data_IF_495882200920
#
_entry.id   IF_495882200920
#
_cell.length_a   1.000
_cell.length_b   1.000
_cell.length_c   1.000
_cell.angle_alpha   90.00
_cell.angle_beta   90.00
_cell.angle_gamma   90.00
#
_symmetry.space_group_name_H-M   'P 1'
#
loop_
_entity.id
_entity.type
_entity.pdbx_description
1 polymer ?
#
# COMPACT_ATOMS: atom_id res chain seq x y z
N UNK A 1 5.21 -4.72 -27.82
CA UNK A 1 3.77 -3.48 -27.50
C UNK A 1 2.76 -3.78 -27.74
N UNK A 2 2.43 -4.58 -29.13
CA UNK A 2 0.78 -5.50 -29.39
C UNK A 2 0.46 -6.17 -29.12
N UNK A 3 1.07 -6.84 -27.50
CA UNK A 3 0.46 -7.86 -26.82
C UNK A 3 -0.57 -7.05 -25.43
N UNK A 4 0.02 -5.83 -25.36
CA UNK A 4 -0.81 -5.26 -23.99
C UNK A 4 -1.71 -4.06 -24.43
N UNK A 5 -2.16 -4.24 -25.79
CA UNK A 5 -3.46 -3.12 -26.14
C UNK A 5 -4.70 -3.93 -25.86
N UNK A 6 -5.61 -2.87 -24.91
CA UNK A 6 -6.70 -4.22 -24.62
C UNK A 6 -7.50 -4.14 -25.80
N UNK A 7 -8.76 -5.29 -25.68
CA UNK A 7 -9.48 -5.32 -26.75
C UNK A 7 -10.56 -4.53 -25.90
N UNK A 8 -11.46 -4.08 -26.88
CA UNK A 8 -12.57 -3.09 -26.95
C UNK A 8 -13.40 -3.31 -25.61
N UNK A 9 -13.77 -4.14 -24.84
CA UNK A 9 -14.46 -4.35 -24.02
C UNK A 9 -13.57 -4.43 -22.74
N UNK A 10 -12.29 -4.67 -23.08
CA UNK A 10 -11.28 -4.24 -21.70
C UNK A 10 -10.93 -2.89 -21.66
N UNK A 11 -10.91 -2.28 -22.89
CA UNK A 11 -10.73 -1.00 -22.58
C UNK A 11 -11.92 -0.30 -21.99
N UNK A 12 -13.24 -0.48 -22.27
CA UNK A 12 -14.58 0.28 -21.65
C UNK A 12 -14.01 0.23 -20.25
N UNK A 13 -13.53 -0.86 -19.61
CA UNK A 13 -13.36 -1.43 -18.61
C UNK A 13 -12.34 -0.42 -17.64
N UNK A 14 -11.83 -0.53 -18.44
CA UNK A 14 -10.17 0.67 -17.93
C UNK A 14 -10.49 1.90 -18.21
N UNK A 15 -11.08 2.34 -19.17
CA UNK A 15 -11.94 3.73 -19.07
C UNK A 15 -12.56 4.37 -18.06
N UNK A 16 -13.38 3.38 -17.62
CA UNK A 16 -14.54 3.68 -16.36
C UNK A 16 -13.37 3.58 -14.69
N UNK A 17 -12.50 3.55 -14.75
CA UNK A 17 -11.73 3.15 -14.04
C UNK A 17 -10.45 4.15 -14.19
N UNK A 18 -10.01 4.84 -14.91
CA UNK A 18 -8.68 5.62 -15.09
C UNK A 18 -9.13 6.74 -15.69
N UNK A 19 -10.56 7.26 -16.64
CA UNK A 19 -10.47 8.43 -16.79
C UNK A 19 -10.57 9.60 -15.45
N UNK A 20 -11.86 8.87 -14.71
CA UNK A 20 -11.40 9.90 -13.46
C UNK A 20 -10.57 9.72 -12.56
N UNK A 21 -9.89 8.94 -12.86
CA UNK A 21 -8.22 8.83 -12.08
C UNK A 21 -7.70 10.11 -11.37
N UNK A 22 -7.50 10.94 -10.46
CA UNK A 22 -7.29 11.99 -10.07
C UNK A 22 -5.65 11.45 -9.50
N UNK A 23 -5.58 9.93 -8.85
CA UNK A 23 -4.48 9.47 -7.93
C UNK A 23 -4.52 8.11 -8.17
N UNK A 24 -3.21 7.74 -8.35
CA UNK A 24 -3.05 5.58 -8.23
C UNK A 24 -1.61 5.74 -7.40
N UNK A 25 -2.09 4.84 -6.30
CA UNK A 25 -1.14 4.50 -5.65
C UNK A 25 -0.82 2.92 -5.33
N UNK A 26 0.53 2.86 -5.45
CA UNK A 26 1.07 1.34 -4.86
C UNK A 26 1.41 1.15 -3.85
N UNK A 27 0.98 0.44 -3.26
CA UNK A 27 1.69 -0.23 -2.21
C UNK A 27 2.69 -1.37 -2.44
N UNK A 28 3.68 -1.66 -1.40
CA UNK A 28 4.58 -2.65 -1.50
C UNK A 28 5.27 -2.81 -2.95
N UNK A 29 5.92 -1.52 -3.31
CA UNK A 29 6.37 -1.54 -4.78
C UNK A 29 7.54 -2.60 -5.17
N UNK A 30 8.21 -2.76 -4.18
CA UNK A 30 9.20 -3.83 -4.38
C UNK A 30 8.98 -5.21 -4.29
N UNK A 31 7.60 -5.58 -4.42
CA UNK A 31 7.03 -6.59 -5.17
C UNK A 31 6.22 -7.01 -6.32
N UNK A 32 6.05 -5.38 -7.03
CA UNK A 32 5.72 -5.53 -8.36
C UNK A 32 6.85 -5.83 -9.57
N UNK A 33 6.39 -6.61 -10.56
CA UNK A 33 7.26 -7.29 -11.41
C UNK A 33 7.45 -6.00 -12.49
N UNK A 34 8.70 -5.78 -12.79
CA UNK A 34 8.93 -4.45 -13.83
C UNK A 34 8.11 -4.60 -14.88
N UNK A 35 7.81 -5.50 -15.77
CA UNK A 35 6.92 -5.53 -17.04
C UNK A 35 5.58 -5.24 -16.50
N UNK A 36 5.08 -5.72 -15.56
CA UNK A 36 3.62 -5.63 -14.66
C UNK A 36 3.47 -4.07 -14.86
N UNK A 37 4.40 -3.73 -13.93
CA UNK A 37 4.57 -2.25 -13.92
C UNK A 37 4.41 -1.30 -15.25
N UNK A 38 4.59 -1.65 -16.35
CA UNK A 38 4.99 -1.51 -17.70
C UNK A 38 3.77 -1.34 -18.03
N UNK A 39 3.31 -2.91 -18.27
CA UNK A 39 1.70 -3.03 -18.47
C UNK A 39 0.38 -2.47 -18.31
N UNK A 40 0.40 -1.95 -16.78
CA UNK A 40 -0.39 -1.29 -16.40
C UNK A 40 -0.22 0.22 -16.49
N UNK A 41 1.27 0.45 -16.89
CA UNK A 41 0.99 2.01 -17.46
C UNK A 41 0.35 2.05 -18.98
N UNK A 42 0.83 1.41 -19.59
CA UNK A 42 0.01 1.03 -20.97
C UNK A 42 -0.82 1.14 -20.54
N UNK A 43 -1.35 0.52 -20.08
CA UNK A 43 -3.29 0.54 -20.26
C UNK A 43 -4.00 1.54 -19.63
N UNK A 44 -3.16 2.26 -18.75
CA UNK A 44 -3.93 3.45 -18.29
C UNK A 44 -3.74 4.62 -19.46
N UNK A 45 -2.75 4.81 -19.97
CA UNK A 45 -2.90 5.34 -21.10
C UNK A 45 -3.44 5.36 -22.46
N UNK A 46 -3.59 4.19 -22.40
CA UNK A 46 -4.61 3.43 -23.15
C UNK A 46 -6.23 3.87 -23.40
N UNK A 47 -6.45 3.81 -21.56
CA UNK A 47 -7.66 4.06 -21.38
C UNK A 47 -7.90 5.65 -21.33
N UNK A 48 -6.90 6.37 -21.21
CA UNK A 48 -7.41 8.18 -20.83
C UNK A 48 -6.59 8.65 -22.17
N UNK A 49 -6.19 7.93 -23.26
CA UNK A 49 -6.08 8.56 -24.84
C UNK A 49 -6.78 9.54 -25.41
N UNK A 50 -8.45 8.97 -25.22
CA UNK A 50 -9.05 9.85 -26.18
C UNK A 50 -9.79 11.04 -25.26
N UNK A 51 -9.64 10.77 -24.16
CA UNK A 51 -10.34 11.84 -23.21
C UNK A 51 -9.04 13.00 -22.65
N UNK A 52 -8.09 12.84 -22.89
CA UNK A 52 -6.76 13.54 -22.50
C UNK A 52 -6.01 13.91 -23.76
N UNK A 53 -6.47 13.46 -25.17
CA UNK A 53 -5.37 13.68 -26.07
C UNK A 53 -4.06 13.34 -26.29
N UNK A 54 -3.61 12.20 -25.54
CA UNK A 54 -2.40 11.60 -25.04
C UNK A 54 -1.70 11.13 -26.79
N UNK A 55 -0.35 11.43 -26.91
CA UNK A 55 0.67 10.53 -27.60
C UNK A 55 0.80 8.97 -26.68
N UNK A 56 0.48 8.08 -26.96
CA UNK A 56 1.23 6.62 -26.80
C UNK A 56 2.57 6.52 -27.18
N UNK A 57 3.34 7.40 -27.96
CA UNK A 57 4.90 7.37 -28.05
C UNK A 57 5.61 7.79 -27.00
N UNK A 58 4.97 8.49 -26.43
CA UNK A 58 5.94 9.18 -25.06
C UNK A 58 5.00 8.52 -23.63
N UNK A 59 4.50 7.48 -23.72
CA UNK A 59 3.80 6.85 -22.48
C UNK A 59 4.70 6.17 -21.64
N UNK A 60 6.48 5.98 -21.90
CA UNK A 60 7.38 5.78 -20.66
C UNK A 60 8.24 6.98 -19.96
N UNK A 61 7.55 8.33 -21.14
CA UNK A 61 8.36 9.55 -20.54
C UNK A 61 7.71 9.74 -19.26
N UNK A 62 8.41 10.65 -18.12
CA UNK A 62 8.10 11.29 -17.04
C UNK A 62 6.66 11.75 -17.13
N UNK A 63 5.85 12.98 -17.85
CA UNK A 63 5.12 13.15 -18.00
C UNK A 63 3.84 12.18 -18.13
N UNK A 64 4.30 10.91 -19.18
CA UNK A 64 3.66 10.11 -19.86
C UNK A 64 3.15 9.32 -19.03
N UNK A 65 3.49 8.99 -18.21
CA UNK A 65 3.47 7.66 -17.25
C UNK A 65 1.77 7.49 -16.71
N UNK A 66 1.55 6.34 -16.77
CA UNK A 66 -0.09 5.84 -16.48
C UNK A 66 -1.05 6.64 -17.21
N UNK A 67 -0.72 7.71 -18.42
CA UNK A 67 -1.82 8.16 -18.91
C UNK A 67 -1.94 10.04 -18.30
N UNK A 68 -1.20 10.21 -17.83
CA UNK A 68 -1.19 11.65 -17.29
C UNK A 68 -1.91 11.74 -15.76
N UNK A 69 -1.82 10.38 -15.54
CA UNK A 69 -2.29 10.70 -13.77
C UNK A 69 -1.98 11.52 -13.38
N UNK A 70 -2.59 12.75 -12.95
CA UNK A 70 -1.50 13.75 -12.13
C UNK A 70 -1.16 13.18 -10.79
N UNK A 71 -0.91 12.44 -9.50
CA UNK A 71 -0.64 11.95 -8.45
C UNK A 71 -0.53 10.28 -8.83
N UNK A 72 1.12 9.91 -8.64
CA UNK A 72 1.28 9.06 -8.93
C UNK A 72 2.26 8.74 -7.20
N UNK A 73 1.67 8.00 -6.77
CA UNK A 73 2.66 7.62 -5.02
C UNK A 73 2.87 5.70 -5.26
N UNK A 74 3.96 5.41 -5.15
CA UNK A 74 4.57 3.94 -4.88
C UNK A 74 4.98 4.11 -3.13
N UNK A 75 4.41 3.50 -2.24
CA UNK A 75 5.10 3.11 -1.00
C UNK A 75 5.45 1.68 -0.97
N UNK A 76 6.45 1.56 0.05
CA UNK A 76 7.09 0.21 0.03
C UNK A 76 8.31 0.35 0.98
N UNK A 77 8.99 -0.65 0.89
CA UNK A 77 10.06 -1.08 1.33
C UNK A 77 11.24 -1.69 0.36
N UNK A 78 12.05 -1.24 0.01
CA UNK A 78 13.49 -1.51 -1.16
C UNK A 78 14.22 -3.14 -0.72
N UNK A 79 14.13 -3.26 0.91
CA UNK A 79 14.38 -4.34 1.37
C UNK A 79 13.23 -5.05 1.83
N UNK A 80 11.93 -5.66 1.32
CA UNK A 80 11.05 -6.50 1.66
C UNK A 80 11.30 -7.60 0.26
N UNK A 81 10.38 -8.67 0.72
CA UNK A 81 10.32 -9.27 -0.51
C UNK A 81 10.78 -8.77 -2.13
N UNK A 82 11.29 -9.59 -3.14
CA UNK A 82 11.34 -9.20 -4.59
C UNK A 82 9.76 -9.37 -4.68
N UNK A 83 9.66 -9.21 -6.07
CA UNK A 83 8.45 -10.31 -6.63
C UNK A 83 9.02 -11.62 -6.94
N UNK A 84 8.04 -12.57 -7.37
CA UNK A 84 8.68 -14.07 -7.74
C UNK A 84 7.96 -14.02 -9.26
N UNK A 85 9.53 -14.70 -10.24
CA UNK A 85 10.63 -14.53 -9.61
C UNK A 85 11.64 -13.49 -9.53
N UNK A 86 12.25 -13.11 -8.51
CA UNK A 86 13.18 -12.39 -8.05
C UNK A 86 13.86 -11.81 -9.54
N UNK A 87 14.17 -12.16 -10.78
CA UNK A 87 14.28 -11.81 -11.93
C UNK A 87 14.00 -10.67 -12.30
N UNK A 88 12.68 -10.52 -11.93
CA UNK A 88 10.96 -9.57 -12.65
C UNK A 88 11.45 -8.11 -11.11
N UNK A 89 12.13 -8.31 -10.90
CA UNK A 89 11.97 -6.79 -9.70
C UNK A 89 12.48 -5.82 -10.94
N UNK A 90 12.47 -4.65 -10.46
CA UNK A 90 13.05 -3.23 -11.09
C UNK A 90 14.41 -3.17 -10.64
N UNK A 91 14.78 -4.04 -9.62
CA UNK A 91 16.32 -3.82 -9.60
C UNK A 91 17.06 -4.98 -9.92
N UNK A 92 16.43 -5.86 -10.58
CA UNK A 92 17.58 -7.34 -11.48
C UNK A 92 18.22 -6.67 -12.41
N UNK A 93 19.52 -7.35 -12.82
CA UNK A 93 20.06 -6.98 -13.81
C UNK A 93 19.30 -7.20 -15.05
N UNK A 94 19.43 -5.95 -15.82
CA UNK A 94 18.70 -5.73 -17.56
C UNK A 94 18.89 -6.66 -18.54
N UNK A 95 20.40 -7.81 -18.64
CA UNK A 95 20.93 -8.66 -19.45
C UNK A 95 20.20 -10.05 -19.81
N UNK A 96 20.13 -10.11 -20.85
CA UNK A 96 18.77 -11.04 -21.39
C UNK A 96 17.14 -10.96 -21.19
N UNK A 97 16.87 -9.77 -20.49
CA UNK A 97 15.70 -9.20 -20.17
C UNK A 97 14.73 -9.15 -20.88
N UNK A 98 13.49 -9.02 -21.20
CA UNK A 98 12.43 -8.75 -22.04
C UNK A 98 12.26 -7.20 -22.47
N UNK A 99 11.76 -6.58 -23.61
CA UNK A 99 11.57 -5.33 -23.72
C UNK A 99 10.76 -4.69 -23.61
N UNK A 100 9.84 -5.24 -22.34
CA UNK A 100 8.27 -5.27 -21.33
C UNK A 100 9.40 -4.58 -19.43
N UNK A 101 10.26 -5.85 -19.83
CA UNK A 101 10.66 -5.49 -18.28
C UNK A 101 11.86 -4.02 -18.47
N UNK A 102 12.53 -4.52 -19.53
CA UNK A 102 13.53 -3.08 -19.56
C UNK A 102 12.56 -1.55 -20.00
N UNK A 103 11.13 -1.60 -20.38
CA UNK A 103 10.33 -0.55 -20.19
C UNK A 103 10.33 -0.15 -18.72
N UNK A 104 9.33 -1.31 -18.04
CA UNK A 104 9.14 -0.92 -16.57
C UNK A 104 10.34 -0.68 -15.39
N UNK A 105 11.42 -0.76 -15.95
CA UNK A 105 12.32 -0.92 -14.88
C UNK A 105 12.80 0.76 -15.59
N UNK A 106 13.08 1.48 -16.86
CA UNK A 106 13.61 2.38 -17.10
C UNK A 106 12.44 3.60 -16.36
N UNK A 107 10.91 3.31 -16.57
CA UNK A 107 10.17 4.08 -16.32
C UNK A 107 10.00 4.22 -14.75
N UNK A 108 10.09 3.01 -13.47
CA UNK A 108 10.90 3.52 -12.53
C UNK A 108 11.70 4.32 -11.91
N UNK A 109 12.95 4.47 -13.21
CA UNK A 109 13.86 5.20 -12.89
C UNK A 109 13.68 6.41 -13.51
N UNK A 110 12.71 6.62 -13.71
CA UNK A 110 12.18 7.96 -14.15
C UNK A 110 11.59 8.77 -12.63
N UNK A 111 11.46 8.30 -11.85
CA UNK A 111 11.02 8.68 -10.85
C UNK A 111 11.86 9.60 -10.34
N UNK A 112 11.95 11.07 -9.75
CA UNK A 112 12.78 11.93 -9.42
C UNK A 112 12.33 12.16 -7.87
N UNK A 113 11.36 12.00 -7.64
CA UNK A 113 10.64 12.49 -6.29
C UNK A 113 10.63 10.91 -5.11
N UNK A 114 11.76 11.24 -4.62
CA UNK A 114 12.78 9.79 -3.63
C UNK A 114 11.62 10.34 -1.83
N UNK A 115 11.05 10.18 -1.48
CA UNK A 115 11.07 10.38 0.51
C UNK A 115 11.53 8.97 0.87
N UNK A 116 12.24 8.67 1.57
CA UNK A 116 13.41 7.62 2.45
C UNK A 116 12.54 7.85 4.10
N UNK A 117 11.68 7.45 4.79
CA UNK A 117 11.51 7.44 6.27
C UNK A 117 12.05 6.88 7.15
N UNK A 118 13.42 7.66 8.06
CA UNK A 118 13.57 6.56 8.07
C UNK A 118 13.88 6.64 9.87
N UNK A 119 12.97 6.79 10.23
CA UNK A 119 12.47 6.68 11.61
C UNK A 119 11.10 5.79 11.87
N UNK A 120 11.23 4.25 11.87
CA UNK A 120 9.87 3.75 12.49
C UNK A 120 9.10 3.82 13.77
N UNK A 121 7.83 4.52 14.02
CA UNK A 121 7.21 4.49 15.18
C UNK A 121 6.50 3.37 15.77
N UNK A 122 6.52 1.98 14.76
CA UNK A 122 5.81 0.66 14.66
C UNK A 122 6.24 0.14 16.20
N UNK A 123 7.68 -0.07 16.46
CA UNK A 123 8.51 -0.30 17.72
C UNK A 123 8.68 0.75 18.73
N UNK A 124 8.67 0.13 20.12
CA UNK A 124 8.86 1.24 21.36
C UNK A 124 10.21 0.16 21.85
N UNK A 125 10.21 -0.71 21.69
CA UNK A 125 11.24 -2.19 22.27
C UNK A 125 12.91 -1.36 21.58
N UNK A 126 13.30 -1.71 22.46
CA UNK A 126 14.74 -1.38 22.04
C UNK A 126 15.91 -2.62 21.70
N UNK A 127 15.09 -3.86 22.36
CA UNK A 127 16.13 -5.02 22.01
C UNK A 127 15.51 -5.54 20.07
N UNK A 128 13.83 -5.31 20.24
CA UNK A 128 13.37 -5.37 19.03
C UNK A 128 13.93 -4.29 17.79
N UNK A 129 13.80 -3.26 17.99
CA UNK A 129 14.17 -2.03 17.24
C UNK A 129 15.92 -2.54 17.12
N UNK A 130 16.69 -2.91 17.63
CA UNK A 130 18.22 -3.37 17.71
C UNK A 130 17.94 -4.63 16.65
N UNK A 131 17.63 -5.49 17.11
CA UNK A 131 17.42 -6.72 16.16
C UNK A 131 16.98 -6.70 14.51
N UNK A 132 15.96 -5.90 14.36
CA UNK A 132 15.37 -5.36 13.25
C UNK A 132 16.57 -4.50 12.15
N UNK A 133 17.30 -4.05 13.26
CA UNK A 133 18.02 -2.77 12.86
C UNK A 133 19.45 -3.97 12.13
N UNK A 134 19.56 -4.78 12.87
CA UNK A 134 20.34 -5.90 12.29
C UNK A 134 20.16 -6.96 10.96
N UNK A 135 18.63 -7.03 11.59
CA UNK A 135 18.52 -8.08 10.30
C UNK A 135 18.21 -6.55 8.69
N UNK A 136 17.88 -6.05 8.80
CA UNK A 136 17.96 -4.65 8.11
C UNK A 136 19.21 -4.35 6.91
N UNK A 137 20.52 -4.94 7.84
CA UNK A 137 22.01 -4.83 6.91
C UNK A 137 21.86 -5.41 6.27
N UNK A 138 22.36 -4.61 4.63
CA UNK A 138 23.07 -5.31 3.52
C UNK A 138 24.17 -6.79 4.20
N UNK A 139 23.55 -7.55 3.29
CA UNK A 139 24.65 -8.90 3.27
C UNK A 139 24.34 -9.46 4.97
N UNK A 140 23.11 -8.97 5.59
CA UNK A 140 22.77 -9.57 6.82
C UNK A 140 23.89 -8.92 8.13
N UNK A 141 23.56 -9.04 9.08
CA UNK A 141 24.37 -8.74 10.32
C UNK A 141 24.28 -9.95 11.42
N UNK A 142 25.02 -10.75 12.19
CA UNK A 142 24.90 -11.99 12.97
C UNK A 142 23.97 -11.27 13.96
N UNK A 143 23.39 -11.37 15.17
CA UNK A 143 22.53 -10.40 16.42
C UNK A 143 24.23 -11.33 17.14
N UNK A 144 23.92 -10.69 18.51
CA UNK A 144 24.86 -10.79 19.49
C UNK A 144 24.07 -11.84 20.30
N UNK A 145 25.02 -12.45 21.14
CA UNK A 145 24.58 -13.07 22.37
C UNK A 145 23.01 -12.69 23.12
N UNK A 146 23.50 -11.78 23.55
CA UNK A 146 22.26 -10.77 24.09
C UNK A 146 21.22 -10.68 23.56
N UNK A 147 21.34 -10.38 22.04
CA UNK A 147 20.28 -10.00 21.55
C UNK A 147 19.30 -11.43 21.37
N UNK A 148 20.10 -12.62 20.62
CA UNK A 148 19.58 -13.74 21.05
C UNK A 148 18.91 -14.29 21.99
N UNK A 149 19.33 -14.04 23.32
CA UNK A 149 18.71 -14.13 24.34
C UNK A 149 17.42 -13.63 24.60
N UNK A 150 18.04 -12.51 24.09
CA UNK A 150 16.00 -11.18 24.55
C UNK A 150 15.13 -12.02 23.07
N UNK A 151 15.61 -12.37 22.22
CA UNK A 151 14.58 -12.91 21.15
C UNK A 151 14.20 -14.39 21.79
N UNK A 152 14.38 -14.79 22.03
CA UNK A 152 14.85 -16.02 23.36
C UNK A 152 13.42 -16.39 23.94
N UNK A 153 13.82 -15.36 24.80
CA UNK A 153 13.08 -14.97 26.20
C UNK A 153 11.62 -14.85 25.62
N UNK A 154 10.96 -14.68 24.69
CA UNK A 154 9.71 -14.04 23.79
C UNK A 154 9.08 -15.43 23.13
N UNK A 155 9.71 -16.27 23.40
CA UNK A 155 9.39 -17.68 22.67
C UNK A 155 7.76 -17.78 24.20
N UNK A 156 6.87 -18.47 23.28
CA UNK A 156 5.69 -18.63 23.61
C UNK A 156 5.24 -20.39 23.31
N UNK A 157 5.91 -20.99 23.96
CA UNK A 157 5.41 -22.41 23.59
C UNK A 157 3.92 -23.04 24.00
N UNK A 158 3.24 -23.54 23.35
CA UNK A 158 1.93 -23.95 23.46
C UNK A 158 2.01 -25.04 24.42
N UNK A 159 3.32 -26.01 24.20
CA UNK A 159 3.54 -27.49 24.54
C UNK A 159 2.16 -28.58 23.76
N UNK A 160 2.19 -29.72 24.82
CA UNK A 160 0.99 -30.67 24.60
C UNK A 160 -0.42 -30.33 24.91
N UNK A 161 -0.43 -29.15 25.67
CA UNK A 161 -2.04 -28.90 25.87
C UNK A 161 -1.77 -27.57 25.20
N UNK A 162 -2.22 -27.07 23.96
CA UNK A 162 -2.63 -25.88 23.58
C UNK A 162 -3.63 -25.33 23.92
N UNK A 163 -3.80 -24.61 24.96
CA UNK A 163 -4.80 -23.65 25.07
C UNK A 163 -5.22 -22.10 24.54
N UNK A 164 -6.09 -22.46 23.50
CA UNK A 164 -6.11 -21.01 21.87
C UNK A 164 -6.47 -19.93 23.02
N UNK A 165 -7.47 -19.56 23.99
CA UNK A 165 -7.77 -18.59 24.48
C UNK A 165 -6.89 -17.96 25.95
N UNK A 166 -6.04 -19.31 26.15
CA UNK A 166 -5.06 -18.97 27.24
C UNK A 166 -3.79 -17.93 26.30
N UNK A 167 -3.68 -18.74 24.81
CA UNK A 167 -2.37 -17.90 23.91
C UNK A 167 -2.87 -16.72 23.62
N UNK A 168 -3.98 -16.77 23.35
CA UNK A 168 -4.34 -15.42 22.86
C UNK A 168 -4.32 -14.07 24.12
N UNK A 169 -4.71 -14.05 24.90
CA UNK A 169 -5.02 -13.29 26.56
C UNK A 169 -2.67 -13.03 26.60
N UNK A 170 -2.09 -14.15 26.37
CA UNK A 170 -0.99 -14.09 27.05
C UNK A 170 0.03 -13.20 25.95
N UNK A 171 -0.10 -13.63 24.68
CA UNK A 171 0.00 -12.88 23.68
C UNK A 171 -0.38 -11.01 23.49
N UNK A 172 -1.19 -10.80 24.04
CA UNK A 172 -2.27 -9.40 24.01
C UNK A 172 -1.23 -8.35 23.67
N UNK A 173 -1.37 -7.44 22.30
CA UNK A 173 -0.42 -6.23 22.17
C UNK A 173 0.56 -6.67 21.38
N UNK A 174 0.98 -8.06 21.02
CA UNK A 174 2.04 -8.31 20.60
C UNK A 174 2.00 -8.61 18.72
N UNK A 175 2.88 -8.27 18.05
CA UNK A 175 2.70 -8.25 16.46
C UNK A 175 2.38 -9.76 16.58
N UNK A 176 1.62 -10.15 15.03
CA UNK A 176 1.82 -11.26 14.42
C UNK A 176 2.45 -11.21 13.29
N UNK A 177 3.95 -12.24 12.91
CA UNK A 177 4.22 -12.43 11.55
C UNK A 177 3.54 -14.26 11.18
N UNK A 178 3.32 -14.17 9.71
CA UNK A 178 3.56 -15.54 9.31
C UNK A 178 4.10 -15.26 7.63
N UNK A 179 4.21 -16.63 7.52
CA UNK A 179 4.98 -16.15 6.15
C UNK A 179 3.46 -16.50 4.86
N UNK A 180 2.50 -16.92 5.07
CA UNK A 180 1.40 -17.14 4.33
C UNK A 180 0.13 -16.05 4.62
N UNK A 181 -0.48 -15.14 3.29
CA UNK A 181 -1.32 -14.36 3.95
C UNK A 181 -2.63 -14.76 4.75
N UNK A 182 -2.76 -16.34 4.40
CA UNK A 182 -4.31 -16.51 4.95
C UNK A 182 -4.50 -17.14 5.76
N UNK A 183 -3.00 -17.72 6.81
CA UNK A 183 -2.86 -17.47 8.44
C UNK A 183 -3.18 -16.20 8.71
N UNK A 184 -2.28 -14.72 8.21
CA UNK A 184 -2.11 -13.80 8.64
C UNK A 184 -3.51 -12.99 8.67
N UNK A 185 -4.50 -13.26 7.58
CA UNK A 185 -5.98 -12.30 7.44
C UNK A 185 -6.94 -13.24 8.45
N UNK A 186 -6.64 -14.51 8.86
CA UNK A 186 -7.38 -15.56 9.57
C UNK A 186 -7.16 -14.97 11.31
N UNK A 187 -5.80 -15.14 11.38
CA UNK A 187 -5.27 -14.55 12.80
C UNK A 187 -5.59 -13.47 12.93
N UNK A 188 -6.16 -12.08 11.86
CA UNK A 188 -5.93 -10.80 12.26
C UNK A 188 -7.19 -10.76 12.71
N UNK A 189 -8.17 -11.67 11.74
CA UNK A 189 -9.77 -11.30 12.52
C UNK A 189 -9.62 -11.69 14.01
N UNK A 190 -9.53 -12.86 14.42
CA UNK A 190 -9.95 -13.87 15.63
C UNK A 190 -8.65 -12.83 16.64
N UNK A 191 -7.80 -12.34 16.04
CA UNK A 191 -7.00 -11.22 17.21
C UNK A 191 -7.89 -9.83 17.25
N UNK A 192 -8.01 -9.49 16.54
CA UNK A 192 -8.79 -8.44 16.44
C UNK A 192 -10.01 -8.30 17.44
N UNK A 193 -11.16 -9.60 17.14
CA UNK A 193 -12.18 -9.98 18.41
C UNK A 193 -11.72 -9.80 19.80
N UNK A 194 -10.31 -10.68 19.74
CA UNK A 194 -9.83 -11.04 21.27
C UNK A 194 -9.43 -9.98 21.62
N UNK A 195 -9.01 -9.10 21.35
CA UNK A 195 -8.37 -7.34 21.47
C UNK A 195 -9.37 -6.76 21.87
N UNK A 196 -10.84 -6.11 21.32
CA UNK A 196 -11.53 -5.62 21.30
C UNK A 196 -12.61 -6.13 22.37
N UNK A 197 -12.60 -7.66 22.85
CA UNK A 197 -13.21 -7.98 23.89
C UNK A 197 -12.62 -7.90 25.68
N UNK A 198 -11.19 -8.01 25.09
CA UNK A 198 -9.78 -7.65 26.27
C UNK A 198 -10.21 -6.17 26.53
N UNK A 199 -9.79 -5.10 25.86
CA UNK A 199 -10.06 -3.98 25.55
C UNK A 199 -11.62 -3.26 25.74
N UNK A 200 -12.89 -3.76 26.24
CA UNK A 200 -14.15 -3.20 26.16
C UNK A 200 -14.19 -2.45 25.36
N UNK A 201 -13.64 -2.48 24.11
CA UNK A 201 -13.78 -1.69 22.77
C UNK A 201 -14.67 -2.20 21.95
N UNK A 202 -15.52 -1.12 20.86
CA UNK A 202 -16.38 -1.45 19.89
C UNK A 202 -15.39 -1.82 18.65
N UNK A 203 -15.39 -3.16 18.29
CA UNK A 203 -14.52 -3.54 16.78
C UNK A 203 -15.91 -3.22 15.63
N UNK A 204 -15.41 -2.34 14.51
CA UNK A 204 -16.08 -2.52 13.46
C UNK A 204 -15.44 -3.18 12.17
N UNK A 205 -16.35 -3.81 11.63
CA UNK A 205 -15.97 -4.30 10.02
C UNK A 205 -16.31 -3.77 9.04
N UNK A 206 -15.11 -3.25 8.25
CA UNK A 206 -15.56 -2.51 6.91
C UNK A 206 -15.28 -3.99 5.93
N UNK A 207 -16.75 -4.18 5.61
CA UNK A 207 -16.09 -5.22 4.30
C UNK A 207 -15.96 -4.54 2.87
N UNK A 208 -14.83 -5.52 2.77
CA UNK A 208 -14.30 -5.22 1.40
C UNK A 208 -15.81 -5.84 0.29
N UNK A 209 -16.75 -5.60 0.05
CA UNK A 209 -18.20 -6.24 -0.31
C UNK A 209 -18.33 -4.86 -1.49
N UNK A 210 -18.39 -5.92 -3.12
CA UNK A 210 -19.17 -4.55 -3.51
C UNK A 210 -20.47 -4.47 -3.96
N UNK A 211 -21.13 -4.92 -2.94
CA UNK A 211 -22.44 -5.47 -2.30
C UNK A 211 -22.62 -5.48 -1.15
N UNK A 212 -23.75 -4.59 -0.21
CA UNK A 212 -23.84 -4.63 0.92
C UNK A 212 -24.51 -5.98 1.24
N UNK A 213 -24.44 -6.83 2.46
CA UNK A 213 -26.12 -7.61 2.95
C UNK A 213 -26.74 -7.06 3.78
N UNK A 214 -27.72 -7.69 3.97
CA UNK A 214 -28.81 -7.43 4.46
C UNK A 214 -28.50 -7.45 6.14
N UNK A 215 -28.35 -6.37 6.75
CA UNK A 215 -27.87 -6.13 8.22
C UNK A 215 -26.30 -5.03 8.51
N UNK A 216 -25.83 -4.92 7.03
CA UNK A 216 -24.88 -4.18 7.20
C UNK A 216 -25.20 -2.62 7.31
N UNK A 217 -24.23 -2.07 7.64
CA UNK A 217 -24.64 -0.61 7.83
C UNK A 217 -23.45 -0.01 7.31
N UNK A 218 -24.30 0.44 5.98
CA UNK A 218 -23.49 1.32 5.05
C UNK A 218 -23.09 2.46 5.01
N UNK A 219 -21.91 3.02 4.54
CA UNK A 219 -21.53 4.28 4.75
C UNK A 219 -22.12 4.78 3.74
N UNK A 220 -22.93 5.61 3.76
CA UNK A 220 -24.08 6.30 2.85
C UNK A 220 -23.08 6.96 1.79
N UNK A 221 -21.70 8.06 2.46
CA UNK A 221 -20.97 8.81 1.70
C UNK A 221 -19.66 8.25 1.93
N UNK A 222 -18.56 7.97 0.88
CA UNK A 222 -17.29 7.86 1.01
C UNK A 222 -16.79 9.46 1.41
N UNK A 223 -15.94 9.00 2.35
CA UNK A 223 -15.32 10.72 2.73
C UNK A 223 -14.97 11.19 1.39
N UNK A 224 -15.22 12.27 1.00
CA UNK A 224 -14.88 12.76 -0.10
C UNK A 224 -13.38 12.94 -0.32
N UNK A 225 -12.39 13.19 0.45
CA UNK A 225 -10.85 12.40 -0.16
C UNK A 225 -10.83 11.97 1.52
N UNK A 226 -9.09 11.29 1.30
CA UNK A 226 -8.48 10.93 2.54
C UNK A 226 -7.71 12.04 2.06
N UNK A 227 -7.06 12.83 3.46
CA UNK A 227 -6.18 13.66 3.61
C UNK A 227 -4.86 13.00 4.41
N UNK A 228 -3.57 13.12 3.43
CA UNK A 228 -2.67 12.76 3.75
C UNK A 228 -1.85 13.39 4.21
N UNK A 229 -1.69 14.34 5.27
CA UNK A 229 -0.69 15.27 5.97
C UNK A 229 0.49 14.37 6.14
N UNK A 230 1.63 14.60 5.18
CA UNK A 230 2.83 14.72 5.89
C UNK A 230 3.76 15.53 6.94
N UNK A 231 3.46 15.12 7.86
CA UNK A 231 4.48 15.76 9.01
C UNK A 231 5.60 16.83 8.58
N UNK A 232 5.88 17.92 8.65
CA UNK A 232 6.69 19.09 8.12
C UNK A 232 7.41 19.00 6.36
N UNK A 233 6.13 18.19 5.91
CA UNK A 233 6.05 18.72 4.18
C UNK A 233 5.92 19.52 3.78
N UNK A 234 6.35 20.96 3.37
CA UNK A 234 5.78 21.54 2.83
C UNK A 234 4.87 22.10 1.46
N UNK A 235 5.34 20.87 1.04
CA UNK A 235 5.14 20.64 -0.74
C UNK A 235 3.46 20.27 -0.78
N UNK A 236 2.39 21.24 -1.27
CA UNK A 236 1.16 21.37 -1.44
C UNK A 236 0.79 20.08 -2.51
N UNK A 237 0.58 19.00 -2.22
CA UNK A 237 0.42 18.39 -3.82
C UNK A 237 -0.86 18.54 -4.46
N UNK A 238 -1.99 18.70 -3.87
CA UNK A 238 -3.62 19.65 -4.41
C UNK A 238 -3.42 21.15 -3.80
N UNK A 239 -3.81 22.03 -5.32
CA UNK A 239 -4.25 23.02 -4.71
C UNK A 239 -5.73 22.92 -4.43
N UNK A 240 -5.91 23.62 -3.28
CA UNK A 240 -6.81 23.85 -2.58
C UNK A 240 -7.53 24.54 -3.57
N UNK A 241 -8.73 24.32 -4.46
CA UNK A 241 -9.54 24.93 -5.34
C UNK A 241 -10.63 24.48 -4.04
N UNK A 242 -11.10 24.79 -3.34
CA UNK A 242 -12.30 25.10 -2.18
C UNK A 242 -13.28 25.76 -3.68
N UNK A 243 -14.46 25.27 -4.07
CA UNK A 243 -15.22 25.83 -4.94
C UNK A 243 -15.92 27.14 -4.38
N UNK A 244 -16.03 28.23 -5.01
CA UNK A 244 -17.00 30.02 -4.88
C UNK A 244 -17.32 29.71 -3.62
N UNK A 245 -17.87 28.56 -2.70
CA UNK A 245 -19.06 28.54 -2.07
C UNK A 245 -18.48 27.97 -0.85
N UNK A 246 -17.17 27.31 -0.92
CA UNK A 246 -16.72 27.06 0.39
C UNK A 246 -15.04 27.63 0.69
N UNK A 247 -14.82 28.34 -0.11
CA UNK A 247 -13.51 29.31 0.05
C UNK A 247 -13.38 30.05 1.55
N UNK A 248 -14.60 29.73 2.37
CA UNK A 248 -14.55 30.05 3.48
C UNK A 248 -14.96 29.79 5.28
N UNK A 249 -14.96 28.36 5.30
CA UNK A 249 -15.78 27.48 6.15
C UNK A 249 -14.86 27.43 7.22
N UNK A 250 -15.49 28.25 8.36
CA UNK A 250 -15.93 27.80 9.31
C UNK A 250 -16.23 26.16 9.61
N UNK A 251 -15.82 25.48 11.06
CA UNK A 251 -15.72 24.59 11.22
C UNK A 251 -17.26 23.88 11.08
N UNK A 252 -18.43 24.64 11.14
CA UNK A 252 -19.74 24.67 11.04
C UNK A 252 -20.89 24.85 9.96
N UNK A 253 -20.36 24.26 8.38
CA UNK A 253 -21.35 24.62 7.51
C UNK A 253 -22.15 23.56 7.63
N UNK A 254 -23.43 23.72 7.33
CA UNK A 254 -24.53 22.85 7.51
C UNK A 254 -25.36 22.14 6.23
N UNK A 255 -24.52 22.77 5.32
CA UNK A 255 -25.15 22.21 3.75
C UNK A 255 -23.61 20.87 3.61
N UNK A 256 -22.70 20.81 4.25
CA UNK A 256 -21.62 19.83 4.41
C UNK A 256 -22.01 18.42 5.25
N UNK A 257 -23.36 18.23 6.06
CA UNK A 257 -23.83 17.09 6.65
C UNK A 257 -22.51 17.11 7.96
N UNK A 258 -22.61 17.80 9.08
CA UNK A 258 -22.08 18.39 10.25
C UNK A 258 -20.90 17.15 10.47
N UNK A 259 -19.66 16.93 10.65
CA UNK A 259 -18.96 16.19 11.02
C UNK A 259 -18.72 16.29 13.04
N UNK A 260 -19.73 16.42 13.26
CA UNK A 260 -20.59 16.13 14.21
C UNK A 260 -20.22 14.96 15.03
N UNK A 261 -19.09 14.44 16.06
CA UNK A 261 -19.21 13.10 15.89
C UNK A 261 -17.88 12.50 15.35
#
# INVERSE_FOLDING_TARGET
TANLKPSDTALKKLQILNIPAGAQLFDEFSQIPAALFHGVSLRACYARRHAYQLDLNSYASSPGLFGHIPVLLLFGDHLQLPPVPQSTSFFASLDGTSSEHKAGSAMFGNIEDIFCFEKARRFRDQNLIAILTAMRQPEGQALTDQQWHALQATEVDGGTNFNASQFLRETHGWFHVAYTWSLVTMAAFLRAQSEAQHDQKRLMYIPACDAPKKGDIVLRSLPLCVYVKLDGCQHRFLPHKSCAEHASVEPDCALCGGLAG
#
